data_IF_824411138586
#
_entry.id   IF_824411138586
#
_cell.length_a   1.000
_cell.length_b   1.000
_cell.length_c   1.000
_cell.angle_alpha   90.00
_cell.angle_beta   90.00
_cell.angle_gamma   90.00
#
_symmetry.space_group_name_H-M   'P 1'
#
loop_
_entity.id
_entity.type
_entity.pdbx_description
1 polymer ?
#
# COMPACT_ATOMS: atom_id res chain seq x y z
N UNK A 1 -18.02 51.92 -2.89
CA UNK A 1 -18.17 51.21 -3.17
C UNK A 1 -17.55 50.21 -4.47
N UNK A 2 -15.95 50.32 -3.84
CA UNK A 2 -15.27 49.52 -5.40
C UNK A 2 -14.30 48.95 -4.32
N UNK A 3 -13.78 48.31 -3.65
CA UNK A 3 -12.74 47.79 -2.93
C UNK A 3 -12.96 46.59 -2.23
N UNK A 4 -13.89 45.22 -3.08
CA UNK A 4 -14.08 44.09 -2.59
C UNK A 4 -13.51 42.50 -3.77
N UNK A 5 -12.62 43.29 -4.71
CA UNK A 5 -12.64 42.34 -5.61
C UNK A 5 -10.89 41.98 -5.35
N UNK A 6 -10.00 42.35 -4.23
CA UNK A 6 -9.01 41.92 -4.26
C UNK A 6 -8.82 40.81 -3.60
N UNK A 7 -9.75 40.12 -2.67
CA UNK A 7 -9.15 39.41 -1.38
C UNK A 7 -9.60 37.66 -2.11
N UNK A 8 -9.61 37.40 -3.21
CA UNK A 8 -9.46 35.97 -3.93
C UNK A 8 -7.99 35.76 -4.14
N UNK A 9 -7.08 35.56 -3.44
CA UNK A 9 -5.84 35.03 -3.53
C UNK A 9 -6.05 33.52 -3.27
N UNK A 10 -5.68 32.68 -4.96
CA UNK A 10 -6.09 31.68 -5.06
C UNK A 10 -5.28 31.16 -4.16
N UNK A 11 -5.95 29.47 -3.39
CA UNK A 11 -5.26 28.27 -2.96
C UNK A 11 -4.86 27.15 -3.51
N UNK A 12 -4.96 27.44 -4.58
CA UNK A 12 -4.83 26.04 -5.93
C UNK A 12 -3.23 25.54 -5.77
N UNK A 13 -2.34 26.32 -5.28
CA UNK A 13 -0.86 25.84 -5.00
C UNK A 13 -0.52 25.16 -4.02
N UNK A 14 -1.37 24.97 -2.53
CA UNK A 14 -1.51 24.16 -1.97
C UNK A 14 -1.75 22.62 -2.04
N UNK A 15 -2.69 22.36 -2.69
CA UNK A 15 -3.81 21.41 -2.98
C UNK A 15 -2.73 20.53 -3.98
N UNK A 16 -2.32 21.24 -5.04
CA UNK A 16 -1.51 20.15 -6.29
C UNK A 16 -0.56 19.83 -5.85
N UNK A 17 0.28 20.25 -4.32
CA UNK A 17 1.37 19.82 -3.46
C UNK A 17 0.61 18.25 -3.20
N UNK A 18 -0.19 18.12 -2.31
CA UNK A 18 -0.97 16.90 -1.54
C UNK A 18 -0.92 15.49 -2.65
N UNK A 19 -2.15 15.95 -4.00
CA UNK A 19 -2.52 15.44 -4.35
C UNK A 19 -0.85 14.71 -5.52
N UNK A 20 0.22 15.25 -5.76
CA UNK A 20 1.56 14.99 -5.70
C UNK A 20 1.98 13.56 -5.45
N UNK A 21 1.87 13.58 -3.86
CA UNK A 21 2.54 12.96 -3.38
C UNK A 21 1.91 11.60 -3.35
N UNK A 22 0.21 11.76 -3.35
CA UNK A 22 -0.13 10.45 -3.44
C UNK A 22 -0.14 9.94 -5.08
N UNK A 23 0.07 10.24 -6.02
CA UNK A 23 -0.14 10.10 -7.41
C UNK A 23 2.04 9.03 -7.44
N UNK A 24 2.78 9.90 -6.55
CA UNK A 24 4.17 9.32 -6.91
C UNK A 24 3.65 8.04 -6.00
N UNK A 25 3.44 7.75 -4.83
CA UNK A 25 2.83 6.36 -3.73
C UNK A 25 2.59 5.94 -4.84
N UNK A 26 1.40 6.40 -5.37
CA UNK A 26 0.35 4.78 -6.58
C UNK A 26 1.43 4.51 -7.18
N UNK A 27 1.73 5.29 -8.23
CA UNK A 27 3.48 4.73 -9.13
C UNK A 27 3.95 3.80 -8.69
N UNK A 28 4.69 3.95 -7.19
CA UNK A 28 5.43 3.26 -6.58
C UNK A 28 5.33 1.60 -6.06
N UNK A 29 3.97 1.68 -5.70
CA UNK A 29 3.14 0.72 -5.30
C UNK A 29 2.97 -0.27 -6.82
N UNK A 30 2.84 0.62 -8.14
CA UNK A 30 2.40 0.06 -9.51
C UNK A 30 3.90 -0.75 -9.41
N UNK A 31 4.86 -0.12 -9.34
CA UNK A 31 6.26 -0.56 -9.62
C UNK A 31 6.73 -2.07 -8.99
N UNK A 32 6.37 -1.75 -7.67
CA UNK A 32 6.87 -2.84 -6.61
C UNK A 32 5.92 -4.62 -7.34
N UNK A 33 4.60 -3.74 -7.71
CA UNK A 33 3.61 -4.75 -8.15
C UNK A 33 4.52 -5.48 -9.67
N UNK A 34 5.17 -4.94 -10.81
CA UNK A 34 5.60 -5.47 -11.75
C UNK A 34 6.60 -5.55 -11.08
N UNK A 35 7.34 -5.69 -10.20
CA UNK A 35 9.44 -6.15 -9.38
C UNK A 35 8.08 -7.72 -9.22
N UNK A 36 7.43 -7.74 -8.43
CA UNK A 36 6.79 -8.90 -7.89
C UNK A 36 6.48 -10.04 -9.02
N UNK A 37 6.10 -9.52 -10.09
CA UNK A 37 5.78 -10.58 -11.35
C UNK A 37 6.57 -10.50 -11.84
N UNK A 38 7.80 -9.58 -11.84
CA UNK A 38 9.05 -10.47 -12.80
C UNK A 38 9.53 -11.57 -11.85
N UNK A 39 9.75 -11.21 -10.36
CA UNK A 39 10.27 -12.57 -9.48
C UNK A 39 9.59 -13.52 -9.76
N UNK A 40 8.35 -13.76 -10.01
CA UNK A 40 7.13 -14.99 -10.52
C UNK A 40 7.79 -15.81 -11.27
N UNK A 41 8.02 -14.56 -12.49
CA UNK A 41 7.83 -14.94 -13.67
C UNK A 41 8.96 -15.61 -14.06
N UNK A 42 10.23 -15.40 -13.60
CA UNK A 42 11.30 -15.34 -13.85
C UNK A 42 11.76 -17.60 -13.32
N UNK A 43 12.29 -18.41 -14.38
CA UNK A 43 12.55 -19.69 -13.76
C UNK A 43 13.92 -19.40 -13.22
N UNK A 44 13.90 -20.75 -12.75
CA UNK A 44 15.60 -20.68 -12.26
C UNK A 44 15.70 -20.23 -10.32
N UNK A 45 14.99 -19.31 -9.94
CA UNK A 45 15.18 -18.72 -8.89
C UNK A 45 14.46 -19.98 -8.04
N UNK A 46 15.48 -20.04 -6.62
CA UNK A 46 14.89 -20.77 -5.83
C UNK A 46 13.38 -21.00 -5.16
N UNK A 47 12.43 -21.30 -4.75
CA UNK A 47 10.99 -21.59 -4.39
C UNK A 47 11.44 -20.39 -3.11
N UNK A 48 12.14 -20.74 -1.98
CA UNK A 48 12.34 -19.71 -0.47
C UNK A 48 12.61 -18.89 -1.27
N UNK A 49 13.74 -18.56 -1.96
CA UNK A 49 14.21 -17.30 -2.25
C UNK A 49 12.59 -15.83 -3.18
N UNK A 50 11.85 -16.67 -3.70
CA UNK A 50 10.84 -16.18 -4.59
C UNK A 50 9.52 -16.06 -3.23
N UNK A 51 9.75 -17.05 -2.12
CA UNK A 51 8.67 -16.37 -1.03
C UNK A 51 9.33 -15.32 -0.38
N UNK A 52 10.45 -15.27 0.51
CA UNK A 52 11.04 -14.36 0.48
C UNK A 52 10.68 -13.06 0.20
N UNK A 53 11.19 -12.92 -1.09
CA UNK A 53 11.08 -12.02 -1.90
C UNK A 53 9.71 -11.25 -1.98
N UNK A 54 8.62 -12.23 -2.37
CA UNK A 54 7.15 -11.54 -2.41
C UNK A 54 6.61 -11.31 -0.95
N UNK A 55 7.14 -12.11 0.02
CA UNK A 55 6.64 -11.97 1.04
C UNK A 55 7.37 -10.42 1.37
N UNK A 56 8.73 -9.98 1.37
CA UNK A 56 9.14 -8.41 1.72
C UNK A 56 8.50 -7.76 1.11
N UNK A 57 8.30 -7.79 -0.39
CA UNK A 57 7.86 -6.99 -1.21
C UNK A 57 6.20 -6.49 -0.67
N UNK A 58 5.53 -7.76 -0.69
CA UNK A 58 3.70 -7.43 0.83
C UNK A 58 3.89 -6.65 1.89
N UNK A 59 4.94 -7.16 2.72
CA UNK A 59 4.93 -6.18 3.65
C UNK A 59 5.54 -4.47 3.72
N UNK A 60 6.49 -4.17 2.71
CA UNK A 60 6.74 -2.84 2.43
C UNK A 60 5.72 -2.46 1.42
N UNK A 61 4.54 -2.96 0.82
CA UNK A 61 3.53 -1.83 0.46
C UNK A 61 2.18 -1.64 1.12
N UNK A 62 2.25 -2.75 2.44
CA UNK A 62 1.69 -2.36 3.42
C UNK A 62 1.87 -1.43 4.48
N UNK A 63 3.58 -1.50 4.54
CA UNK A 63 4.23 0.15 5.18
C UNK A 63 3.67 1.20 4.36
N UNK A 64 3.94 1.06 2.33
CA UNK A 64 3.74 2.52 2.29
C UNK A 64 2.11 3.08 2.27
N UNK A 65 1.26 1.86 2.49
CA UNK A 65 0.06 2.35 2.73
C UNK A 65 -0.37 3.06 3.85
N UNK A 66 0.37 2.39 4.68
CA UNK A 66 0.03 2.78 6.24
C UNK A 66 0.72 3.74 6.77
N UNK A 67 1.91 4.36 5.76
CA UNK A 67 2.87 5.51 6.39
C UNK A 67 1.92 6.32 5.54
N UNK A 68 1.77 6.45 3.93
CA UNK A 68 1.23 7.42 3.04
C UNK A 68 -0.18 7.70 2.62
N UNK A 69 -1.13 6.39 2.61
CA UNK A 69 -2.37 6.82 2.79
C UNK A 69 -3.18 6.72 3.99
N UNK A 70 -2.74 6.27 4.83
CA UNK A 70 -2.76 6.40 6.30
C UNK A 70 -2.18 7.21 7.60
N UNK A 71 -2.09 8.51 7.26
CA UNK A 71 -2.40 9.87 8.28
C UNK A 71 -2.78 9.05 9.63
N UNK A 72 -2.66 8.00 9.68
CA UNK A 72 -3.12 7.53 11.54
C UNK A 72 -3.17 7.90 12.36
N UNK A 73 -2.51 9.06 12.77
CA UNK A 73 -2.04 9.76 13.79
C UNK A 73 -3.40 10.94 14.41
N UNK A 74 -4.13 11.60 13.13
CA UNK A 74 -4.53 12.47 13.18
C UNK A 74 -6.30 12.44 12.77
N UNK A 75 -6.53 11.20 12.42
CA UNK A 75 -8.57 11.01 11.69
C UNK A 75 -8.95 9.77 12.40
N UNK A 76 -10.34 10.30 12.25
CA UNK A 76 -11.23 9.19 12.84
C UNK A 76 -10.73 7.71 12.95
N UNK A 77 -11.19 6.95 14.05
CA UNK A 77 -11.27 5.54 14.23
C UNK A 77 -11.87 4.50 13.03
N UNK A 78 -13.19 5.58 11.96
CA UNK A 78 -13.59 4.71 11.25
C UNK A 78 -12.73 4.66 10.28
N UNK A 79 -12.31 5.84 9.83
CA UNK A 79 -11.70 5.86 8.22
C UNK A 79 -10.25 4.45 8.42
N UNK A 80 -9.56 4.55 9.57
CA UNK A 80 -8.91 3.39 10.31
C UNK A 80 -9.14 1.96 9.88
N UNK A 81 -10.84 2.09 10.57
CA UNK A 81 -11.60 0.38 10.05
C UNK A 81 -11.16 0.15 8.83
N UNK A 82 -11.88 0.90 7.97
CA UNK A 82 -11.66 0.95 6.76
C UNK A 82 -10.78 0.01 5.94
N UNK A 83 -9.64 1.10 6.31
CA UNK A 83 -8.74 0.65 5.51
C UNK A 83 -7.42 -0.68 6.14
N UNK A 84 -7.78 -0.75 7.69
CA UNK A 84 -7.28 -1.90 7.86
C UNK A 84 -7.88 -3.29 7.53
N UNK A 85 -9.08 -3.13 7.19
CA UNK A 85 -9.84 -4.60 7.27
C UNK A 85 -9.10 -4.87 5.62
N UNK A 86 -9.29 -4.14 4.48
CA UNK A 86 -8.43 -4.68 3.26
C UNK A 86 -6.74 -5.04 3.36
N UNK A 87 -6.11 -4.26 4.20
CA UNK A 87 -4.87 -4.72 4.81
C UNK A 87 -4.42 -5.67 4.97
N UNK A 88 -5.71 -6.29 6.03
CA UNK A 88 -5.14 -7.47 6.96
C UNK A 88 -6.03 -8.74 6.37
N UNK A 89 -6.75 -8.78 5.33
CA UNK A 89 -7.63 -9.90 4.54
C UNK A 89 -6.38 -10.66 3.60
N UNK A 90 -5.43 -10.00 2.87
CA UNK A 90 -4.39 -11.04 2.37
C UNK A 90 -3.53 -11.59 3.07
N UNK A 91 -2.60 -10.83 4.40
CA UNK A 91 -2.19 -11.26 5.27
C UNK A 91 -3.29 -12.41 5.85
N UNK A 92 -4.49 -12.46 6.33
CA UNK A 92 -4.88 -13.43 7.22
C UNK A 92 -4.83 -14.48 6.14
N UNK A 93 -5.64 -14.17 4.56
CA UNK A 93 -6.17 -15.38 3.76
C UNK A 93 -4.14 -16.04 3.81
N UNK A 94 -3.15 -15.31 3.53
CA UNK A 94 -1.80 -16.08 3.48
C UNK A 94 -1.21 -16.99 5.08
N UNK A 95 -1.86 -16.66 5.85
CA UNK A 95 -1.22 -17.25 6.98
C UNK A 95 -2.34 -18.56 7.32
N UNK A 96 -3.65 -18.29 6.39
CA UNK A 96 -4.75 -19.67 6.54
C UNK A 96 -3.58 -20.68 5.73
N UNK A 97 -3.10 -20.41 4.43
CA UNK A 97 -3.04 -21.07 3.49
C UNK A 97 -1.54 -21.44 3.41
N UNK A 98 -0.85 -20.96 4.32
CA UNK A 98 0.54 -21.37 5.26
C UNK A 98 0.28 -22.79 6.67
N UNK A 99 -0.89 -22.22 6.80
CA UNK A 99 -1.01 -22.99 8.02
C UNK A 99 -1.68 -24.20 7.54
N UNK A 100 -2.61 -24.13 6.39
CA UNK A 100 -3.34 -25.30 5.61
C UNK A 100 -2.22 -26.09 5.07
N UNK A 101 -0.93 -25.74 4.51
CA UNK A 101 0.15 -26.26 3.57
C UNK A 101 0.69 -26.98 4.95
N UNK A 102 1.16 -26.52 5.79
CA UNK A 102 2.25 -27.27 6.78
C UNK A 102 1.16 -28.36 7.72
N UNK A 103 0.36 -27.95 7.69
CA UNK A 103 -0.99 -29.55 8.40
C UNK A 103 -1.01 -30.51 7.31
N UNK A 104 -1.89 -30.14 6.24
CA UNK A 104 -1.17 -31.15 4.72
C UNK A 104 -0.03 -31.61 5.06
N UNK A 105 1.14 -31.38 4.79
CA UNK A 105 2.53 -31.74 5.17
C UNK A 105 2.81 -33.27 6.42
N UNK A 106 1.87 -32.63 7.44
CA UNK A 106 2.19 -33.68 8.52
C UNK A 106 0.94 -34.67 8.56
N UNK A 107 0.24 -34.95 7.87
CA UNK A 107 -0.49 -35.64 7.67
C UNK A 107 -0.63 -36.34 6.62
#
# INVERSE_FOLDING_TARGET
MADLAGAHGVPAARGAAHRRQYVVVFVLLGVLTLVELAVVRTPGIARAAVVIALVTIAVAKAALIALFYMHLRFETRILRLTVLGPLLAPAAYGLILIAETAWRAVR
#
